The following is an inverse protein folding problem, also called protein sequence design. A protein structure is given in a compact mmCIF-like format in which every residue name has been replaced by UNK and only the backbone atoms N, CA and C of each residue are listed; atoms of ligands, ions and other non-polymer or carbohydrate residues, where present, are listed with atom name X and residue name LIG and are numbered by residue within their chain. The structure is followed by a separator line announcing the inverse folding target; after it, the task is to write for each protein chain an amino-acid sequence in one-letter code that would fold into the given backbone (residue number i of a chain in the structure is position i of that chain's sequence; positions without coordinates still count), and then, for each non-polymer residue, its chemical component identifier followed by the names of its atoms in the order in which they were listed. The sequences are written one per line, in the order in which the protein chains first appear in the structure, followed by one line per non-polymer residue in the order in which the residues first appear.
data_IF_006824859965
#
_entry.id   IF_006824859965
#
_cell.length_a   1.000
_cell.length_b   1.000
_cell.length_c   1.000
_cell.angle_alpha   90.00
_cell.angle_beta   90.00
_cell.angle_gamma   90.00
#
_symmetry.space_group_name_H-M   'P 1'
#
loop_
_entity.id
_entity.type
_entity.pdbx_description
1 polymer ?
#
# COMPACT_ATOMS: atom_id res chain seq x y z
N UNK A 1 -38.13 26.58 -14.30
CA UNK A 1 -37.02 26.25 -15.28
C UNK A 1 -35.77 26.27 -14.54
N UNK A 2 -35.14 27.22 -13.61
CA UNK A 2 -34.08 26.90 -13.03
C UNK A 2 -33.51 25.80 -12.15
N UNK A 3 -35.05 25.19 -11.49
CA UNK A 3 -34.83 24.58 -10.73
C UNK A 3 -35.00 22.85 -11.10
N UNK A 4 -35.58 22.87 -12.37
CA UNK A 4 -35.64 21.33 -13.07
C UNK A 4 -34.09 21.39 -13.82
N UNK A 5 -33.71 22.02 -13.80
CA UNK A 5 -31.94 22.38 -14.65
C UNK A 5 -31.05 21.98 -13.51
N UNK A 6 -31.50 22.49 -12.01
CA UNK A 6 -30.49 21.49 -11.15
C UNK A 6 -30.77 20.29 -10.99
N UNK A 7 -32.33 19.84 -10.91
CA UNK A 7 -32.13 17.97 -10.43
C UNK A 7 -31.84 17.09 -11.71
N UNK A 8 -31.65 18.18 -13.29
CA UNK A 8 -31.10 17.30 -14.34
C UNK A 8 -29.85 17.16 -14.32
N UNK A 9 -29.06 18.09 -13.98
CA UNK A 9 -27.56 18.23 -13.73
C UNK A 9 -27.16 16.92 -12.61
N UNK A 10 -27.96 17.23 -11.55
CA UNK A 10 -27.76 16.32 -10.08
C UNK A 10 -28.06 14.69 -10.57
N UNK A 11 -29.04 14.32 -11.52
CA UNK A 11 -29.60 12.96 -11.88
C UNK A 11 -28.12 12.67 -13.20
N UNK A 12 -27.67 13.39 -13.60
CA UNK A 12 -26.19 13.51 -14.70
C UNK A 12 -24.92 13.16 -14.33
N UNK A 13 -24.58 13.69 -12.75
CA UNK A 13 -23.64 13.53 -12.12
C UNK A 13 -24.10 11.99 -11.62
N UNK A 14 -24.90 11.74 -11.11
CA UNK A 14 -25.38 10.34 -10.83
C UNK A 14 -25.25 9.39 -11.43
N UNK A 15 -25.38 9.23 -12.55
CA UNK A 15 -25.66 8.28 -13.97
C UNK A 15 -24.32 8.26 -14.06
N UNK A 16 -23.38 9.15 -14.57
CA UNK A 16 -21.77 9.45 -14.61
C UNK A 16 -21.02 8.68 -13.45
N UNK A 17 -21.24 8.81 -12.15
CA UNK A 17 -20.85 8.24 -11.08
C UNK A 17 -21.59 7.11 -10.73
N UNK A 18 -21.95 6.06 -11.72
CA UNK A 18 -22.89 4.81 -11.53
C UNK A 18 -21.83 4.24 -12.60
N UNK A 19 -22.14 4.53 -13.66
CA UNK A 19 -20.87 4.10 -14.65
C UNK A 19 -19.79 4.04 -14.43
N UNK A 20 -18.80 5.19 -14.42
CA UNK A 20 -17.92 5.47 -14.05
C UNK A 20 -17.41 4.00 -12.59
N UNK A 21 -18.26 3.99 -11.35
CA UNK A 21 -18.23 2.49 -10.22
C UNK A 21 -18.41 1.05 -11.20
N UNK A 22 -19.34 1.06 -12.06
CA UNK A 22 -19.14 -0.17 -12.96
C UNK A 22 -17.88 -0.47 -13.61
N UNK A 23 -17.23 0.62 -14.48
CA UNK A 23 -16.33 0.44 -14.97
C UNK A 23 -15.40 -0.14 -14.24
N UNK A 24 -15.04 0.66 -13.20
CA UNK A 24 -13.74 0.61 -12.26
C UNK A 24 -14.37 -1.03 -11.54
N UNK A 25 -15.47 -1.78 -11.28
CA UNK A 25 -15.44 -2.52 -10.37
C UNK A 25 -15.80 -3.32 -11.42
N UNK A 26 -15.91 -3.70 -12.36
CA UNK A 26 -15.42 -4.62 -13.56
C UNK A 26 -14.07 -5.85 -13.83
N UNK A 27 -13.28 -5.06 -13.28
CA UNK A 27 -12.07 -6.11 -13.31
C UNK A 27 -12.02 -6.98 -12.16
N UNK A 28 -12.53 -6.25 -11.36
CA UNK A 28 -12.06 -6.59 -10.14
C UNK A 28 -14.02 -8.40 -9.76
N UNK A 29 -14.80 -7.76 -10.57
CA UNK A 29 -15.77 -8.43 -10.65
C UNK A 29 -15.35 -9.39 -11.86
N UNK A 30 -14.83 -9.47 -12.99
CA UNK A 30 -14.38 -10.40 -14.25
C UNK A 30 -13.25 -11.59 -12.88
N UNK A 31 -12.27 -10.82 -12.00
CA UNK A 31 -11.20 -11.79 -11.45
C UNK A 31 -11.91 -12.64 -10.64
N UNK A 32 -13.23 -12.21 -9.77
CA UNK A 32 -14.03 -12.96 -8.85
C UNK A 32 -14.67 -14.26 -9.56
N UNK A 33 -15.37 -13.62 -10.95
CA UNK A 33 -16.35 -14.90 -11.86
C UNK A 33 -15.01 -15.71 -11.95
N UNK A 34 -13.98 -15.56 -13.04
CA UNK A 34 -13.23 -16.20 -13.64
C UNK A 34 -12.35 -17.05 -12.58
N UNK A 35 -12.28 -16.56 -10.73
CA UNK A 35 -11.79 -17.54 -10.06
C UNK A 35 -12.78 -18.94 -9.56
N UNK A 36 -14.09 -18.70 -9.92
CA UNK A 36 -14.78 -19.74 -9.71
C UNK A 36 -15.62 -20.55 -11.28
N UNK A 37 -14.78 -20.20 -12.09
CA UNK A 37 -15.04 -20.89 -13.64
C UNK A 37 -14.25 -22.05 -13.80
N UNK A 38 -14.24 -23.16 -14.65
CA UNK A 38 -13.66 -24.25 -15.31
C UNK A 38 -12.28 -23.28 -16.08
N UNK A 39 -11.47 -24.13 -16.48
CA UNK A 39 -9.97 -23.27 -17.01
C UNK A 39 -10.45 -24.09 -18.69
N UNK A 40 -11.45 -24.30 -18.93
CA UNK A 40 -11.99 -25.02 -20.66
C UNK A 40 -13.12 -23.45 -20.57
N UNK A 41 -13.95 -23.42 -19.53
CA UNK A 41 -14.47 -22.43 -19.76
C UNK A 41 -13.98 -20.79 -19.98
N UNK A 42 -13.01 -20.36 -19.13
CA UNK A 42 -12.02 -19.53 -19.67
C UNK A 42 -11.69 -19.41 -20.92
N UNK A 43 -10.89 -20.12 -21.40
CA UNK A 43 -10.84 -20.44 -22.97
C UNK A 43 -12.03 -20.45 -24.02
N UNK A 44 -13.35 -20.08 -23.70
CA UNK A 44 -14.13 -20.08 -24.41
C UNK A 44 -13.72 -18.94 -25.67
N UNK A 45 -14.37 -18.71 -26.90
CA UNK A 45 -14.13 -17.50 -28.02
C UNK A 45 -15.09 -16.30 -27.48
N UNK A 46 -16.43 -16.79 -26.77
CA UNK A 46 -16.80 -15.69 -26.01
C UNK A 46 -17.07 -15.86 -24.72
N UNK A 47 -16.60 -14.73 -24.07
CA UNK A 47 -16.40 -14.91 -22.68
C UNK A 47 -17.80 -15.26 -22.04
N UNK A 48 -17.90 -15.55 -20.69
CA UNK A 48 -19.27 -15.95 -19.85
C UNK A 48 -19.24 -14.66 -19.16
N UNK A 49 -20.54 -14.24 -18.67
CA UNK A 49 -20.20 -13.37 -17.49
C UNK A 49 -20.59 -13.89 -15.83
N UNK A 50 -21.04 -14.94 -16.36
CA UNK A 50 -21.36 -15.95 -15.20
C UNK A 50 -20.62 -17.08 -15.25
N UNK A 51 -20.43 -18.13 -14.28
CA UNK A 51 -19.60 -19.08 -14.55
C UNK A 51 -20.98 -20.43 -14.49
N UNK A 52 -20.86 -20.94 -15.55
CA UNK A 52 -21.83 -22.35 -15.70
C UNK A 52 -22.00 -23.52 -14.85
N UNK A 53 -20.52 -23.60 -14.24
CA UNK A 53 -20.12 -24.49 -13.10
C UNK A 53 -19.38 -23.69 -12.53
N UNK A 54 -19.89 -23.98 -10.77
CA UNK A 54 -19.03 -23.12 -9.95
C UNK A 54 -18.20 -24.24 -9.17
N UNK A 55 -16.75 -23.61 -9.70
CA UNK A 55 -15.26 -24.24 -8.95
C UNK A 55 -14.87 -24.03 -7.82
N UNK A 56 -15.56 -23.95 -6.63
CA UNK A 56 -15.32 -23.38 -4.92
C UNK A 56 -13.35 -24.14 -4.84
N UNK A 57 -13.64 -25.59 -5.59
CA UNK A 57 -12.11 -26.31 -5.67
C UNK A 57 -10.76 -25.22 -6.17
N UNK A 58 -10.80 -24.45 -7.04
CA UNK A 58 -9.71 -23.54 -7.29
C UNK A 58 -9.11 -22.75 -6.05
N UNK A 59 -9.97 -22.01 -4.76
CA UNK A 59 -9.15 -22.13 -3.82
C UNK A 59 -8.55 -22.96 -3.21
N UNK A 60 -9.06 -24.10 -2.99
CA UNK A 60 -7.99 -24.95 -1.57
C UNK A 60 -6.98 -25.40 -2.53
N UNK A 61 -7.02 -25.88 -4.14
CA UNK A 61 -6.06 -25.96 -5.22
C UNK A 61 -4.77 -25.45 -5.26
N UNK A 62 -5.04 -23.83 -5.17
CA UNK A 62 -4.21 -22.87 -5.31
C UNK A 62 -3.43 -22.85 -3.42
N UNK A 63 -4.08 -23.41 -2.65
CA UNK A 63 -3.41 -23.63 -1.46
C UNK A 63 -2.06 -24.54 -1.03
N UNK A 64 -2.51 -25.63 -2.04
CA UNK A 64 -1.82 -26.87 -2.38
C UNK A 64 -0.63 -26.72 -3.45
N UNK A 65 -1.18 -25.85 -4.09
CA UNK A 65 0.21 -25.72 -5.07
C UNK A 65 1.16 -24.98 -4.96
N UNK A 66 0.88 -24.44 -3.73
CA UNK A 66 1.99 -23.06 -3.23
C UNK A 66 1.58 -23.06 -1.44
N UNK A 67 2.79 -22.52 -1.21
CA UNK A 67 2.56 -21.73 0.38
C UNK A 67 1.88 -20.76 0.70
N UNK A 68 0.77 -20.58 -0.15
CA UNK A 68 0.17 -19.77 0.20
C UNK A 68 -0.09 -18.27 1.43
N UNK A 69 -0.62 -19.08 2.46
CA UNK A 69 -0.88 -18.54 3.67
C UNK A 69 0.40 -17.91 4.03
N UNK A 70 1.58 -18.50 3.95
CA UNK A 70 3.16 -18.25 4.43
C UNK A 70 3.30 -16.70 3.74
N UNK A 71 2.90 -17.00 2.12
CA UNK A 71 3.27 -15.72 1.43
C UNK A 71 2.20 -14.09 2.18
N UNK A 72 1.15 -14.55 2.16
CA UNK A 72 -0.01 -13.67 3.14
C UNK A 72 0.81 -13.30 4.43
N UNK A 73 1.96 -14.28 5.16
CA UNK A 73 2.50 -14.03 6.36
C UNK A 73 3.37 -13.11 6.46
N UNK A 74 4.57 -13.60 4.92
CA UNK A 74 5.97 -12.61 4.84
C UNK A 74 5.12 -11.56 4.26
N UNK A 75 4.16 -11.04 3.89
CA UNK A 75 3.92 -9.82 3.32
C UNK A 75 3.20 -9.12 4.65
N UNK A 76 2.05 -9.50 5.18
CA UNK A 76 1.90 -8.64 6.68
C UNK A 76 2.73 -8.50 7.77
N UNK A 77 3.83 -9.49 7.72
CA UNK A 77 5.03 -8.89 8.44
C UNK A 77 5.96 -7.79 8.11
N UNK A 78 6.56 -8.10 6.76
CA UNK A 78 7.21 -7.06 5.90
C UNK A 78 6.44 -5.83 5.97
N UNK A 79 5.31 -5.68 5.50
CA UNK A 79 4.52 -4.64 5.60
C UNK A 79 4.05 -3.65 6.57
N UNK A 80 3.68 -3.89 7.95
CA UNK A 80 3.70 -3.83 8.90
C UNK A 80 5.12 -3.13 9.77
N UNK A 81 5.80 -3.99 9.52
CA UNK A 81 7.71 -3.20 9.95
C UNK A 81 7.72 -2.70 9.06
N UNK A 82 7.62 -2.36 7.57
CA UNK A 82 8.08 -1.41 7.35
C UNK A 82 7.39 0.07 7.47
N UNK A 83 6.19 0.07 7.80
CA UNK A 83 5.05 0.99 8.05
C UNK A 83 5.75 1.37 9.20
N UNK A 84 6.08 0.51 11.06
CA UNK A 84 6.23 1.10 11.71
C UNK A 84 7.97 1.43 11.39
N UNK A 85 8.39 1.23 10.91
CA UNK A 85 9.54 1.73 10.84
C UNK A 85 9.63 3.20 10.16
N UNK A 86 8.83 3.45 9.01
CA UNK A 86 8.49 4.63 8.52
C UNK A 86 8.15 5.69 9.46
N UNK A 87 6.79 5.47 10.10
CA UNK A 87 6.25 6.00 11.12
C UNK A 87 7.07 6.56 12.62
N UNK A 88 8.22 5.64 12.94
CA UNK A 88 8.85 6.08 13.56
C UNK A 88 9.80 6.97 13.53
N UNK A 89 10.85 6.58 12.35
CA UNK A 89 12.11 7.42 12.04
C UNK A 89 11.64 8.65 11.22
N UNK A 90 10.00 8.50 9.89
CA UNK A 90 10.07 9.12 9.53
C UNK A 90 9.11 10.64 10.67
N UNK A 91 8.45 10.30 11.74
CA UNK A 91 8.16 11.49 12.83
C UNK A 91 9.15 12.19 13.70
N UNK A 92 10.02 11.12 13.81
CA UNK A 92 11.31 12.10 14.45
C UNK A 92 12.12 12.43 13.49
N UNK A 93 12.31 12.55 12.08
CA UNK A 93 12.94 12.77 11.30
C UNK A 93 12.21 14.10 10.90
N UNK A 94 10.91 14.28 10.74
CA UNK A 94 9.95 15.36 10.40
C UNK A 94 9.96 16.40 11.39
N UNK A 95 9.80 15.65 12.77
CA UNK A 95 10.00 17.13 14.03
C UNK A 95 11.57 17.19 13.78
N UNK A 96 12.34 16.94 13.51
CA UNK A 96 13.77 17.77 13.19
C UNK A 96 13.78 18.58 12.52
N UNK A 97 13.21 18.19 11.38
CA UNK A 97 13.58 18.94 9.97
C UNK A 97 12.43 20.29 10.09
N UNK A 98 11.17 19.99 10.84
CA UNK A 98 10.05 21.08 11.35
C UNK A 98 10.17 22.12 12.68
N UNK A 99 11.00 21.57 13.67
CA UNK A 99 10.61 22.29 14.54
C UNK A 99 12.30 22.36 15.08
N UNK A 100 12.94 21.76 14.85
CA UNK A 100 14.27 22.26 15.27
C UNK A 100 14.92 22.86 15.25
N UNK A 101 16.12 23.09 15.39
CA UNK A 101 17.07 24.68 15.44
C UNK A 101 18.41 23.78 15.50
N UNK A 102 18.46 23.76 14.27
CA UNK A 102 20.21 23.20 14.31
C UNK A 102 20.84 23.95 13.08
N UNK A 103 22.34 23.97 12.40
CA UNK A 103 22.90 24.33 11.50
C UNK A 103 22.78 23.74 10.37
N UNK A 104 22.36 23.79 8.82
CA UNK A 104 22.19 23.11 8.18
C UNK A 104 20.99 22.54 7.76
N UNK A 105 20.01 22.50 8.50
CA UNK A 105 18.49 21.80 8.46
C UNK A 105 17.85 21.99 7.22
N UNK A 106 18.13 23.11 6.32
CA UNK A 106 17.48 23.56 5.25
C UNK A 106 18.33 22.80 3.73
N UNK A 107 19.59 22.74 3.98
CA UNK A 107 20.00 21.87 3.06
C UNK A 107 19.74 19.96 3.15
N UNK A 108 20.05 19.68 4.40
CA UNK A 108 19.80 18.35 4.82
C UNK A 108 18.69 18.43 4.56
N UNK A 109 17.42 19.18 4.59
CA UNK A 109 16.04 18.62 4.01
C UNK A 109 16.53 18.80 2.43
N UNK A 110 17.04 19.50 1.76
CA UNK A 110 17.16 19.73 0.47
C UNK A 110 17.24 18.19 -0.15
N UNK A 111 18.31 17.64 0.26
CA UNK A 111 18.89 16.54 0.35
C UNK A 111 17.77 15.22 0.08
N UNK A 112 17.05 14.98 1.37
CA UNK A 112 15.81 14.81 1.35
C UNK A 112 14.41 14.96 -0.14
N UNK A 113 14.52 16.26 -0.04
CA UNK A 113 13.93 15.89 -1.26
C UNK A 113 14.70 15.97 -3.15
N UNK A 114 16.18 16.27 -2.76
CA UNK A 114 16.47 15.20 -3.70
C UNK A 114 16.53 13.78 -4.03
N UNK A 115 16.61 13.20 -3.07
CA UNK A 115 16.27 11.48 -2.99
C UNK A 115 14.91 11.17 -3.40
N UNK A 116 14.04 11.94 -3.49
CA UNK A 116 12.56 12.01 -4.25
C UNK A 116 12.56 12.28 -6.07
N UNK A 117 13.44 12.54 -6.26
CA UNK A 117 14.15 12.99 -7.64
C UNK A 117 14.59 11.62 -8.25
N UNK A 118 14.95 10.49 -7.55
CA UNK A 118 15.72 9.57 -7.93
C UNK A 118 14.73 8.54 -8.15
N UNK A 119 14.64 7.93 -9.08
CA UNK A 119 13.97 6.77 -9.74
C UNK A 119 14.20 5.33 -8.93
N UNK A 120 13.38 4.90 -7.99
CA UNK A 120 13.70 3.48 -7.40
C UNK A 120 14.28 2.59 -7.99
N UNK A 121 13.94 2.63 -9.06
CA UNK A 121 14.53 1.43 -9.49
C UNK A 121 15.55 1.24 -10.37
N UNK A 122 16.37 2.69 -9.82
CA UNK A 122 18.39 2.73 -10.41
C UNK A 122 18.81 2.43 -9.14
N UNK A 123 18.30 2.48 -7.46
CA UNK A 123 18.93 1.92 -6.52
C UNK A 123 18.10 0.33 -6.37
N UNK A 124 17.67 -0.19 -7.02
CA UNK A 124 17.85 -1.60 -6.49
C UNK A 124 18.97 -2.53 -7.16
N UNK A 125 19.81 -2.03 -8.09
CA UNK A 125 20.65 -2.66 -7.86
C UNK A 125 22.09 -2.92 -7.18
N UNK A 126 22.43 -1.65 -6.63
CA UNK A 126 22.94 -1.29 -5.42
C UNK A 126 22.83 -1.86 -4.43
N UNK A 127 21.58 -1.54 -4.34
CA UNK A 127 20.96 -2.07 -2.74
C UNK A 127 20.58 -3.45 -2.84
N UNK A 128 20.41 -3.99 -3.77
CA UNK A 128 20.64 -5.56 -4.12
C UNK A 128 22.40 -6.15 -3.46
N UNK A 129 23.04 -5.51 -4.10
CA UNK A 129 23.98 -6.21 -3.78
C UNK A 129 24.67 -5.75 -2.30
N UNK A 130 24.88 -4.87 -1.57
CA UNK A 130 24.67 -4.72 -0.56
C UNK A 130 23.85 -5.71 0.29
N UNK A 131 23.08 -5.91 0.19
CA UNK A 131 21.84 -6.59 1.01
C UNK A 131 22.78 -7.76 0.93
N UNK A 132 22.93 -8.67 -0.57
CA UNK A 132 23.82 -10.09 -0.68
C UNK A 132 25.09 -9.87 -0.36
N UNK A 133 26.04 -9.01 0.20
CA UNK A 133 27.17 -9.09 0.90
C UNK A 133 26.64 -8.75 2.62
N UNK A 134 25.86 -8.79 2.74
CA UNK A 134 25.70 -8.61 4.09
C UNK A 134 24.74 -10.06 4.70
N UNK A 135 24.57 -10.71 3.60
CA UNK A 135 24.17 -12.42 3.63
C UNK A 135 22.18 -12.41 4.21
N UNK A 136 21.28 -10.87 3.64
CA UNK A 136 19.89 -10.96 3.79
C UNK A 136 19.48 -11.79 2.76
N UNK A 137 19.75 -11.82 1.88
CA UNK A 137 19.48 -12.39 0.73
C UNK A 137 18.05 -13.49 1.33
N UNK A 138 16.72 -13.85 0.96
CA UNK A 138 16.16 -14.91 1.76
C UNK A 138 16.14 -14.35 3.29
N UNK A 139 15.72 -13.36 3.75
CA UNK A 139 15.60 -12.81 4.78
C UNK A 139 14.46 -11.83 4.95
N UNK A 140 14.09 -11.51 6.49
CA UNK A 140 13.23 -10.71 6.38
C UNK A 140 13.99 -8.95 6.90
N UNK A 141 14.78 -9.11 7.24
CA UNK A 141 15.42 -8.44 7.30
C UNK A 141 16.31 -7.34 5.55
N UNK A 142 16.24 -8.01 4.83
CA UNK A 142 16.90 -8.02 3.34
C UNK A 142 15.20 -7.54 2.82
N UNK A 143 13.86 -7.79 3.20
CA UNK A 143 12.71 -7.07 2.46
C UNK A 143 12.74 -5.85 3.62
N UNK A 144 13.08 -5.72 5.25
CA UNK A 144 11.77 -4.80 5.73
C UNK A 144 13.38 -3.82 5.78
N UNK A 145 14.36 -3.67 5.82
CA UNK A 145 15.62 -2.76 5.96
C UNK A 145 15.86 -1.55 5.06
N UNK A 146 15.97 -2.36 4.05
CA UNK A 146 16.12 -1.07 2.72
C UNK A 146 15.35 -0.42 2.76
N UNK A 147 13.63 -0.39 3.22
CA UNK A 147 12.44 0.39 3.42
C UNK A 147 11.92 1.18 4.03
N UNK A 148 12.80 1.01 5.41
CA UNK A 148 12.33 1.75 6.84
C UNK A 148 12.62 3.03 6.51
N UNK A 149 12.93 3.81 5.37
CA UNK A 149 12.90 5.15 5.40
C UNK A 149 12.30 5.89 4.07
N UNK A 150 11.34 6.63 4.36
CA UNK A 150 10.87 7.12 2.94
C UNK A 150 10.59 8.38 2.73
N UNK A 151 11.50 9.33 2.30
CA UNK A 151 11.73 10.67 1.99
C UNK A 151 10.29 11.19 1.60
N UNK A 152 9.29 10.59 1.03
CA UNK A 152 8.17 11.03 0.77
C UNK A 152 7.03 11.37 1.82
N UNK A 153 7.40 9.98 3.02
CA UNK A 153 6.88 10.33 4.38
C UNK A 153 7.00 11.11 5.20
N UNK A 154 8.75 11.36 4.90
CA UNK A 154 9.28 12.29 5.86
C UNK A 154 8.79 13.87 5.61
N UNK A 155 8.87 13.93 3.79
CA UNK A 155 8.10 15.65 3.38
C UNK A 155 6.83 15.73 4.03
N UNK A 156 5.99 15.05 3.56
CA UNK A 156 4.20 14.64 4.08
C UNK A 156 4.68 15.35 5.32
N UNK A 157 5.15 14.16 6.46
CA UNK A 157 5.07 14.95 7.89
C UNK A 157 5.48 16.42 8.22
N UNK A 158 6.79 16.59 7.36
CA UNK A 158 7.61 17.68 8.03
C UNK A 158 6.10 18.53 7.11
N UNK A 159 5.77 18.71 6.39
CA UNK A 159 5.06 19.90 6.19
C UNK A 159 3.36 19.85 6.98
N UNK A 160 2.95 18.87 7.42
CA UNK A 160 1.97 18.63 8.22
C UNK A 160 2.47 19.23 9.70
N UNK A 161 3.27 18.79 10.10
CA UNK A 161 3.97 19.30 11.76
C UNK A 161 4.62 21.22 11.32
N UNK A 162 4.61 21.73 10.15
CA UNK A 162 4.76 23.30 10.09
C UNK A 162 3.83 23.80 10.29
N UNK A 163 2.60 23.20 9.90
CA UNK A 163 1.54 23.88 9.78
C UNK A 163 0.71 23.81 11.60
N UNK A 164 1.00 23.13 12.01
CA UNK A 164 0.57 23.52 13.73
C UNK A 164 1.70 24.42 14.23
N UNK A 165 0.78 25.49 14.70
CA UNK A 165 0.86 26.23 15.47
C UNK A 165 1.70 26.49 16.98
N UNK A 166 2.85 27.41 16.68
CA UNK A 166 3.93 27.01 17.60
C UNK A 166 3.14 27.20 18.76
N UNK A 167 2.31 28.28 19.14
CA UNK A 167 1.41 28.52 20.65
C UNK A 167 1.52 27.16 21.28
N UNK A 168 0.80 25.94 20.45
CA UNK A 168 0.58 24.37 20.81
C UNK A 168 1.58 24.13 21.27
N UNK A 169 2.78 24.41 20.65
CA UNK A 169 4.34 23.68 21.40
C UNK A 169 4.88 24.89 22.74
N UNK A 170 4.44 26.05 22.62
CA UNK A 170 5.22 26.76 23.41
C UNK A 170 3.86 26.23 25.02
N UNK A 171 2.45 26.43 24.79
CA UNK A 171 1.58 25.94 26.03
C UNK A 171 2.28 24.12 26.64
N UNK A 172 2.86 23.33 25.79
CA UNK A 172 3.27 21.74 26.19
C UNK A 172 4.46 21.98 26.42
N UNK A 173 5.22 23.21 26.51
CA UNK A 173 6.49 23.53 27.07
C UNK A 173 6.63 23.98 28.41
N UNK A 174 5.75 24.74 28.37
CA UNK A 174 5.25 25.59 30.01
C UNK A 174 5.04 24.53 30.76
N UNK A 175 4.16 23.57 30.30
CA UNK A 175 3.28 22.49 30.31
C UNK A 175 4.71 21.45 30.63
N UNK A 176 5.87 21.33 31.24
CA UNK A 176 7.45 20.69 31.17
C UNK A 176 7.24 19.49 30.04
N UNK A 177 6.83 19.30 29.20
CA UNK A 177 6.81 18.18 27.86
C UNK A 177 8.11 18.92 27.10
N UNK A 178 9.22 17.57 27.66
CA UNK A 178 10.14 17.45 26.57
C UNK A 178 9.94 17.31 25.41
N UNK A 179 10.91 16.75 24.15
CA UNK A 179 10.71 16.41 22.82
C UNK A 179 9.86 15.62 22.73
N UNK A 180 9.71 14.81 22.87
CA UNK A 180 9.40 13.41 22.96
C UNK A 180 7.86 13.54 23.12
N UNK A 181 7.49 14.44 24.51
CA UNK A 181 6.40 15.09 24.67
C UNK A 181 5.72 15.59 24.01
N UNK A 182 6.83 16.43 23.13
CA UNK A 182 5.54 17.82 21.60
C UNK A 182 5.59 16.80 21.30
N UNK A 183 5.83 15.63 20.07
CA UNK A 183 5.73 15.03 19.74
C UNK A 183 4.86 14.27 19.96
N UNK A 184 4.33 13.07 21.09
CA UNK A 184 3.52 12.17 21.35
C UNK A 184 1.76 12.92 21.36
N UNK A 185 2.08 14.19 22.13
CA UNK A 185 0.83 14.56 22.95
C UNK A 185 0.48 15.54 22.21
N UNK A 186 1.52 16.56 21.37
CA UNK A 186 1.06 17.61 19.99
C UNK A 186 1.05 17.52 19.23
N UNK A 187 1.80 17.39 18.10
CA UNK A 187 2.17 16.82 16.91
C UNK A 187 1.29 15.98 16.49
N UNK A 188 1.59 14.72 16.84
CA UNK A 188 1.20 13.26 16.94
C UNK A 188 -0.50 13.05 16.72
N UNK A 189 -0.79 13.93 17.82
CA UNK A 189 -2.87 13.98 17.95
C UNK A 189 -3.12 15.26 16.22
N UNK A 190 -2.71 16.17 16.69
CA UNK A 190 -2.91 17.76 15.80
C UNK A 190 -2.67 16.94 14.43
N UNK A 191 -1.90 16.05 13.76
CA UNK A 191 -1.71 15.91 12.75
C UNK A 191 -1.95 14.33 12.26
N UNK A 192 -2.80 13.93 12.82
CA UNK A 192 -3.27 12.41 12.68
C UNK A 192 -3.87 12.44 11.59
N UNK A 193 -4.42 12.85 11.11
CA UNK A 193 -5.13 12.68 9.72
C UNK A 193 -4.44 12.48 8.95
N UNK A 194 -3.48 13.05 8.68
CA UNK A 194 -2.24 13.47 7.80
C UNK A 194 -1.67 11.88 8.10
N UNK A 195 -1.03 11.62 9.47
CA UNK A 195 -0.57 10.33 9.64
C UNK A 195 -1.19 9.15 8.95
N UNK A 196 -2.38 9.03 10.00
CA UNK A 196 -3.09 7.98 8.90
C UNK A 196 -3.64 7.45 7.71
N UNK A 197 -3.18 8.92 6.40
CA UNK A 197 -3.20 8.98 5.89
C UNK A 197 -1.84 8.30 4.75
N UNK A 198 -1.08 8.53 5.48
CA UNK A 198 0.19 8.20 4.60
C UNK A 198 0.45 7.01 5.02
N UNK A 199 0.05 6.40 6.50
CA UNK A 199 0.40 4.80 7.02
C UNK A 199 -0.40 4.33 6.06
N UNK A 200 -2.24 4.63 5.56
CA UNK A 200 -2.41 3.71 4.49
C UNK A 200 -1.92 3.63 3.39
N UNK A 201 -0.99 4.67 2.67
CA UNK A 201 -0.64 4.33 1.43
C UNK A 201 0.86 3.94 1.52
N UNK A 202 1.65 3.88 2.77
CA UNK A 202 2.49 2.71 3.12
C UNK A 202 2.11 1.66 3.04
N UNK A 203 0.80 1.23 3.93
CA UNK A 203 0.74 -0.30 3.88
C UNK A 203 0.28 -0.76 2.37
N UNK A 204 -0.42 -0.02 1.47
CA UNK A 204 -1.10 -0.75 0.25
C UNK A 204 0.70 -0.49 -0.11
N UNK A 205 1.46 0.41 -0.24
CA UNK A 205 2.40 0.18 -1.38
C UNK A 205 3.80 -1.09 -0.90
N UNK A 206 3.76 -1.29 0.50
CA UNK A 206 4.27 -2.50 1.40
C UNK A 206 3.74 -3.75 0.66
N UNK A 207 2.22 -3.88 0.71
CA UNK A 207 1.15 -5.32 0.22
C UNK A 207 1.36 -5.28 -1.34
N UNK A 208 1.62 -4.45 -1.86
CA UNK A 208 1.46 -4.49 -3.23
C UNK A 208 2.47 -4.73 -3.71
N UNK A 209 4.04 -4.37 -3.05
CA UNK A 209 5.58 -4.50 -3.62
C UNK A 209 5.68 -5.84 -4.22
N UNK A 210 6.50 -5.29 -5.70
CA UNK A 210 6.70 -6.94 -6.59
C UNK A 210 8.24 -7.11 -6.71
N UNK A 211 8.41 -5.85 -7.14
CA UNK A 211 9.99 -5.87 -7.61
C UNK A 211 11.32 -5.72 -6.74
N UNK A 212 11.33 -5.50 -5.38
CA UNK A 212 12.04 -5.44 -4.39
C UNK A 212 12.26 -7.05 -3.52
N UNK A 213 10.48 -7.91 -3.38
CA UNK A 213 10.62 -8.93 -2.86
C UNK A 213 10.86 -10.27 -4.01
N UNK A 214 10.78 -9.79 -5.11
CA UNK A 214 11.29 -10.78 -6.32
C UNK A 214 12.99 -10.92 -6.52
N UNK A 215 13.69 -10.08 -5.89
CA UNK A 215 14.65 -9.73 -6.13
C UNK A 215 15.62 -10.48 -4.98
N UNK A 216 14.89 -10.41 -3.44
CA UNK A 216 16.01 -10.38 -2.24
C UNK A 216 14.92 -11.65 -1.71
N UNK A 217 13.86 -12.25 -2.10
CA UNK A 217 13.06 -13.24 -1.76
C UNK A 217 12.78 -14.65 -2.49
N UNK A 218 14.11 -15.36 -3.21
CA UNK A 218 13.63 -15.74 -3.78
C UNK A 218 12.83 -17.67 -3.89
N UNK A 219 13.48 -17.83 -2.13
CA UNK A 219 12.96 -19.13 -1.47
C UNK A 219 11.38 -19.01 -0.84
N UNK A 220 10.58 -19.69 -1.41
CA UNK A 220 9.03 -19.32 -0.64
C UNK A 220 8.84 -19.27 0.64
N UNK A 221 9.88 -19.71 1.71
CA UNK A 221 9.93 -19.32 3.10
C UNK A 221 9.85 -17.53 3.48
N UNK A 222 10.23 -16.79 2.76
CA UNK A 222 10.36 -15.72 2.47
C UNK A 222 9.54 -14.82 1.25
N UNK A 223 9.07 -15.84 0.37
CA UNK A 223 8.08 -14.72 -0.79
C UNK A 223 6.84 -13.96 -0.16
N UNK A 224 6.76 -13.18 -1.22
CA UNK A 224 5.19 -12.25 -0.67
C UNK A 224 4.53 -12.59 -1.42
N UNK A 225 2.76 -12.24 -0.99
CA UNK A 225 2.03 -12.68 -1.90
C UNK A 225 1.85 -11.80 -3.42
N UNK A 226 2.75 -10.70 -3.54
CA UNK A 226 2.33 -10.22 -4.73
C UNK A 226 3.37 -11.39 -5.73
N UNK A 227 4.69 -11.63 -5.57
CA UNK A 227 5.40 -12.54 -6.02
C UNK A 227 4.48 -13.93 -6.02
N UNK A 228 4.26 -14.52 -5.18
CA UNK A 228 3.40 -15.66 -5.28
C UNK A 228 2.23 -15.90 -6.18
N UNK A 229 1.79 -14.91 -6.89
CA UNK A 229 0.33 -14.97 -7.04
C UNK A 229 1.34 -14.89 -8.93
N UNK A 230 2.32 -14.49 -9.24
CA UNK A 230 3.10 -14.31 -10.47
C UNK A 230 3.71 -15.67 -10.44
N UNK A 231 4.58 -15.97 -9.41
CA UNK A 231 4.77 -17.41 -9.39
C UNK A 231 4.04 -18.79 -10.14
N UNK A 232 2.29 -18.73 -9.60
CA UNK A 232 1.69 -19.56 -10.04
C UNK A 232 1.41 -19.70 -11.88
N UNK A 233 1.33 -18.73 -12.22
CA UNK A 233 1.47 -18.40 -13.52
C UNK A 233 2.62 -19.18 -14.12
N UNK A 234 4.01 -19.00 -13.56
CA UNK A 234 4.88 -19.39 -13.90
C UNK A 234 4.97 -21.39 -13.63
N UNK A 235 4.39 -21.41 -12.64
CA UNK A 235 4.10 -22.89 -12.62
C UNK A 235 3.29 -23.65 -13.72
N UNK A 236 1.98 -22.70 -14.55
CA UNK A 236 1.36 -23.64 -15.34
C UNK A 236 2.34 -22.96 -16.54
N UNK A 237 2.91 -22.29 -16.84
CA UNK A 237 3.56 -21.97 -18.25
C UNK A 237 4.57 -23.60 -18.85
N UNK A 238 4.04 -23.96 -20.14
CA UNK A 238 3.85 -25.44 -20.61
C UNK A 238 2.92 -26.08 -20.06
N UNK A 239 2.38 -25.91 -19.75
CA UNK A 239 0.85 -26.77 -19.65
C UNK A 239 -0.27 -26.65 -20.43
N UNK A 240 -0.96 -27.58 -21.71
CA UNK A 240 -1.60 -27.46 -22.51
C UNK A 240 -2.66 -26.42 -22.58
N UNK A 241 -3.51 -26.84 -21.12
CA UNK A 241 -4.38 -25.55 -20.53
C UNK A 241 -3.39 -25.17 -19.19
N UNK A 242 -3.77 -23.69 -19.71
CA UNK A 242 -3.20 -22.92 -18.25
C UNK A 242 -4.14 -22.45 -16.94
N UNK A 243 -4.04 -23.18 -16.41
CA UNK A 243 -5.11 -22.92 -15.17
C UNK A 243 -5.11 -21.25 -14.50
N UNK A 244 -5.96 -20.49 -15.39
CA UNK A 244 -6.00 -18.79 -15.16
C UNK A 244 -7.08 -19.22 -14.15
N UNK A 245 -7.81 -19.90 -13.64
CA UNK A 245 -8.78 -20.06 -12.99
C UNK A 245 -7.81 -19.81 -11.58
N UNK A 246 -6.93 -20.77 -11.12
CA UNK A 246 -6.89 -20.70 -9.73
C UNK A 246 -5.70 -19.35 -9.85
N UNK A 247 -4.82 -19.01 -11.17
CA UNK A 247 -4.67 -17.93 -11.17
C UNK A 247 -5.22 -16.49 -10.46
N UNK A 248 -6.87 -16.67 -11.01
CA UNK A 248 -7.81 -15.77 -10.46
C UNK A 248 -7.98 -16.06 -9.29
N UNK A 249 -7.76 -17.36 -8.25
CA UNK A 249 -8.00 -17.54 -7.06
C UNK A 249 -7.07 -17.26 -6.21
N UNK A 250 -5.89 -17.42 -6.65
CA UNK A 250 -4.87 -16.74 -5.90
C UNK A 250 -4.48 -15.23 -5.64
N UNK A 251 -5.23 -14.58 -7.02
CA UNK A 251 -5.55 -13.16 -7.06
C UNK A 251 -6.78 -12.47 -6.13
N UNK A 252 -7.45 -13.00 -6.20
CA UNK A 252 -8.76 -12.75 -4.96
C UNK A 252 -8.27 -12.84 -3.36
N UNK A 253 -7.78 -14.17 -3.38
CA UNK A 253 -7.07 -13.95 -1.90
C UNK A 253 -5.88 -13.63 -1.80
N UNK A 254 -4.94 -12.64 -2.68
CA UNK A 254 -4.21 -12.03 -2.42
C UNK A 254 -4.93 -10.29 -1.80
N UNK A 255 -6.35 -10.06 -2.68
CA UNK A 255 -6.52 -8.62 -2.48
C UNK A 255 -7.84 -8.59 -1.14
N UNK A 256 -8.08 -9.57 -0.73
CA UNK A 256 -9.13 -9.55 0.28
C UNK A 256 -8.50 -8.79 1.18
N UNK A 257 -7.34 -9.06 2.04
CA UNK A 257 -6.59 -8.26 3.23
C UNK A 257 -6.59 -7.06 2.75
N UNK A 258 -6.20 -6.55 1.23
CA UNK A 258 -6.25 -4.76 1.39
C UNK A 258 -7.77 -4.11 1.42
N UNK A 259 -9.05 -5.09 0.96
CA UNK A 259 -10.03 -4.92 0.79
C UNK A 259 -10.76 -4.16 1.91
N UNK A 260 -10.05 -5.81 2.94
CA UNK A 260 -10.83 -5.56 4.45
C UNK A 260 -10.04 -4.34 4.79
N UNK A 261 -8.77 -4.13 5.05
CA UNK A 261 -8.28 -3.45 5.64
C UNK A 261 -8.70 -1.63 4.97
N UNK A 262 -9.16 -1.50 3.75
CA UNK A 262 -9.92 -0.40 2.99
C UNK A 262 -11.27 0.11 3.92
N UNK A 263 -12.29 -1.15 3.80
CA UNK A 263 -13.30 -0.71 4.33
C UNK A 263 -13.81 -0.75 6.17
N UNK A 264 -12.16 -0.87 6.76
CA UNK A 264 -12.34 -0.80 7.72
C UNK A 264 -11.64 1.44 7.60
N UNK A 265 -11.29 1.61 7.17
CA UNK A 265 -9.83 2.52 7.06
C UNK A 265 -10.69 3.52 6.57
N UNK A 266 -12.08 3.38 5.58
CA UNK A 266 -12.72 4.39 4.33
C UNK A 266 -12.70 5.72 5.47
N UNK A 267 -13.32 5.59 6.10
CA UNK A 267 -14.18 6.85 7.18
C UNK A 267 -12.80 7.63 7.78
N UNK A 268 -11.76 7.23 7.92
CA UNK A 268 -10.53 8.17 7.80
C UNK A 268 -9.74 8.83 6.97
N UNK A 269 -9.96 7.58 5.85
CA UNK A 269 -9.82 8.38 4.27
C UNK A 269 -10.34 9.59 4.27
N UNK A 270 -11.61 9.44 4.26
CA UNK A 270 -12.53 10.48 3.01
C UNK A 270 -12.40 11.62 4.60
N UNK A 271 -12.50 11.71 6.10
CA UNK A 271 -12.63 12.77 6.82
C UNK A 271 -10.83 13.62 6.27
N UNK A 272 -9.77 12.94 6.24
CA UNK A 272 -8.75 13.61 5.91
C UNK A 272 -8.69 14.38 4.53
N UNK A 273 -9.53 14.38 3.30
CA UNK A 273 -9.50 14.49 2.03
C UNK A 273 -10.85 15.75 1.84
N UNK A 274 -11.56 15.74 3.13
CA UNK A 274 -13.13 16.65 3.37
C UNK A 274 -12.20 17.85 3.72
N UNK A 275 -11.17 17.73 5.03
CA UNK A 275 -10.63 18.70 5.68
C UNK A 275 -9.39 19.59 4.53
N UNK A 276 -9.24 18.50 3.72
CA UNK A 276 -8.07 19.58 2.40
C UNK A 276 -8.56 19.93 1.33
N UNK A 277 -10.13 19.58 1.37
CA UNK A 277 -10.95 20.79 0.39
C UNK A 277 -11.46 21.51 0.73
N UNK A 278 -11.69 22.07 2.25
CA UNK A 278 -12.34 22.94 3.02
C UNK A 278 -11.71 24.39 2.64
N UNK A 279 -10.42 24.58 2.77
CA UNK A 279 -9.12 25.40 2.43
C UNK A 279 -9.13 25.87 1.20
#
# INVERSE_FOLDING_TARGET
AKQNFGRAKVVLQYIVAIGVTIIMLFPIYWMVISALKTSTELLLPVPTLWPRDFRWENFPNVLQRAPFVRYLFNTLVSTVFIMAGELIIGVLAAFGFAKGKFKGRNAMFMLVLGALMIPIQVTFVPIYVMISRLGWINSFPGLIVPNLVSAYFIFMLRQAFMSVDESYLDAGRVDGLGRIGLIRHVLVPMTAPTLITISIITFINGWNSYFWPRMVATRDEYRTIAVGVTRLRQTFAGMEVANYNEIMAGAVMAIIPIVFLFLILQKYIMTGMSKAAMK
#
